data_IF_765343035669
#
_entry.id   IF_765343035669
#
_cell.length_a   1.000
_cell.length_b   1.000
_cell.length_c   1.000
_cell.angle_alpha   90.00
_cell.angle_beta   90.00
_cell.angle_gamma   90.00
#
_symmetry.space_group_name_H-M   'P 1'
#
loop_
_entity.id
_entity.type
_entity.pdbx_description
1 polymer ?
#
# COMPACT_ATOMS: atom_id res chain seq x y z
N UNK A 1 -15.82 12.29 -5.57
CA UNK A 1 -16.82 11.52 -6.24
C UNK A 1 -17.17 11.71 -7.14
N UNK A 2 -17.53 11.28 -8.19
CA UNK A 2 -18.56 11.98 -9.15
C UNK A 2 -19.72 10.56 -9.29
N UNK A 3 -21.23 11.25 -8.69
CA UNK A 3 -22.16 10.32 -8.62
C UNK A 3 -22.11 9.35 -7.47
N UNK A 4 -21.28 9.92 -6.94
CA UNK A 4 -21.06 8.40 -5.44
C UNK A 4 -19.97 7.72 -6.21
N UNK A 5 -19.59 7.36 -7.07
CA UNK A 5 -18.25 6.83 -7.84
C UNK A 5 -16.86 7.66 -7.59
N UNK A 6 -15.99 6.33 -7.12
CA UNK A 6 -14.51 7.03 -7.37
C UNK A 6 -13.80 6.68 -8.28
N UNK A 7 -13.71 6.93 -9.43
CA UNK A 7 -13.35 6.31 -10.28
C UNK A 7 -11.49 6.02 -10.26
N UNK A 8 -10.85 6.77 -9.29
CA UNK A 8 -9.18 6.96 -8.99
C UNK A 8 -9.12 7.31 -8.02
N UNK A 9 -7.86 6.92 -7.48
CA UNK A 9 -7.34 6.62 -6.05
C UNK A 9 -7.06 8.81 -5.99
N UNK A 10 -7.63 8.85 -4.71
CA UNK A 10 -7.20 10.37 -3.81
C UNK A 10 -6.18 9.81 -3.33
N UNK A 11 -5.26 10.74 -3.05
CA UNK A 11 -3.69 9.97 -2.48
C UNK A 11 -3.55 11.09 -1.17
N UNK A 12 -4.34 12.04 -1.48
CA UNK A 12 -4.37 12.70 0.32
C UNK A 12 -6.01 12.09 1.16
N UNK A 13 -6.36 11.24 0.51
CA UNK A 13 -7.60 11.06 1.65
C UNK A 13 -9.06 11.75 0.57
N UNK A 14 -10.02 11.09 1.08
CA UNK A 14 -11.57 11.67 0.86
C UNK A 14 -12.22 12.04 1.79
N UNK A 15 -12.77 13.76 2.29
CA UNK A 15 -13.65 13.61 2.46
C UNK A 15 -14.93 14.13 2.70
N UNK A 16 -15.84 13.14 3.55
CA UNK A 16 -17.22 12.62 3.46
C UNK A 16 -17.83 13.62 4.55
N UNK A 17 -19.20 13.88 4.07
CA UNK A 17 -20.21 14.70 4.75
C UNK A 17 -20.59 14.26 6.65
N UNK A 18 -19.92 14.82 7.27
CA UNK A 18 -20.68 13.75 8.33
C UNK A 18 -22.09 14.56 9.06
N UNK A 19 -22.11 14.92 10.42
CA UNK A 19 -23.38 15.03 10.71
C UNK A 19 -23.60 16.33 11.13
N UNK A 20 -22.36 17.27 11.25
CA UNK A 20 -21.71 18.63 11.58
C UNK A 20 -22.40 19.38 9.84
N UNK A 21 -22.66 18.43 8.73
CA UNK A 21 -22.73 19.05 7.45
C UNK A 21 -24.15 19.41 7.39
N UNK A 22 -24.80 20.84 7.02
CA UNK A 22 -26.24 21.14 6.84
C UNK A 22 -26.43 20.43 5.39
N UNK A 23 -25.73 19.34 5.02
CA UNK A 23 -26.69 18.71 3.51
C UNK A 23 -27.44 17.63 3.65
N UNK A 24 -28.61 17.03 3.56
CA UNK A 24 -29.51 16.45 3.18
C UNK A 24 -28.81 14.92 3.49
N UNK A 25 -28.86 13.96 4.69
CA UNK A 25 -28.28 12.68 4.39
C UNK A 25 -28.42 11.59 3.74
N UNK A 26 -29.54 11.27 3.40
CA UNK A 26 -29.74 10.52 1.89
C UNK A 26 -29.47 11.18 0.66
N UNK A 27 -29.73 12.20 0.34
CA UNK A 27 -29.44 12.21 -0.59
C UNK A 27 -27.78 13.31 -0.88
N UNK A 28 -27.10 13.35 0.08
CA UNK A 28 -25.61 13.67 -0.15
C UNK A 28 -25.06 13.03 -0.68
N UNK A 29 -24.27 13.67 -1.99
CA UNK A 29 -23.37 12.57 -3.25
C UNK A 29 -22.37 12.55 -2.12
N UNK A 30 -21.73 13.17 -1.16
CA UNK A 30 -20.46 12.81 -0.57
C UNK A 30 -21.06 12.13 0.67
N UNK A 31 -21.70 11.39 1.08
CA UNK A 31 -21.70 9.86 1.62
C UNK A 31 -22.45 8.91 1.36
N UNK A 32 -21.08 8.31 1.01
CA UNK A 32 -20.86 7.07 0.15
C UNK A 32 -20.09 5.89 1.20
N UNK A 33 -18.94 5.85 1.90
CA UNK A 33 -18.67 4.88 2.75
C UNK A 33 -19.34 4.72 3.97
N UNK A 34 -20.13 5.80 4.78
CA UNK A 34 -20.92 5.55 5.48
C UNK A 34 -22.57 4.91 4.95
N UNK A 35 -22.35 4.55 3.89
CA UNK A 35 -23.67 3.93 3.42
C UNK A 35 -23.28 2.48 3.59
N UNK A 36 -24.51 1.42 4.23
CA UNK A 36 -24.28 -0.11 4.17
C UNK A 36 -23.76 -0.44 2.48
N UNK A 37 -23.38 -1.52 2.78
CA UNK A 37 -22.58 -2.46 1.70
C UNK A 37 -23.89 -2.57 0.94
N UNK A 38 -23.90 -1.84 -0.55
CA UNK A 38 -24.42 -2.39 -1.78
C UNK A 38 -24.89 -2.96 -2.47
N UNK A 39 -23.72 -4.06 -2.81
CA UNK A 39 -23.49 -5.19 -3.87
C UNK A 39 -23.33 -6.35 -3.20
N UNK A 40 -24.03 -7.78 -3.45
CA UNK A 40 -24.32 -8.77 -2.76
C UNK A 40 -22.79 -8.93 -2.72
N UNK A 41 -22.03 -9.93 -1.80
CA UNK A 41 -20.99 -10.35 -1.55
C UNK A 41 -21.17 -11.32 -0.55
N UNK A 42 -19.88 -12.26 -0.94
CA UNK A 42 -19.93 -14.22 -0.29
C UNK A 42 -18.71 -14.12 -0.06
N UNK A 43 -18.49 -14.40 1.65
CA UNK A 43 -17.30 -15.31 1.95
C UNK A 43 -17.45 -16.33 1.70
N UNK A 44 -16.69 -17.18 1.09
CA UNK A 44 -16.32 -18.68 0.72
C UNK A 44 -14.80 -18.95 0.87
N UNK A 45 -14.76 -20.20 0.74
CA UNK A 45 -13.21 -21.03 1.61
C UNK A 45 -12.57 -21.38 -0.28
N UNK A 46 -11.53 -20.64 -0.37
CA UNK A 46 -10.82 -20.53 -1.99
C UNK A 46 -9.90 -21.55 -2.07
N UNK A 47 -9.40 -21.91 -2.71
CA UNK A 47 -8.31 -23.20 -3.34
C UNK A 47 -7.50 -22.83 -2.70
N UNK A 48 -6.35 -21.78 -2.90
CA UNK A 48 -5.21 -21.71 -2.20
C UNK A 48 -5.28 -20.40 -1.29
N UNK A 49 -6.03 -19.73 -0.41
CA UNK A 49 -5.60 -18.47 0.11
C UNK A 49 -7.05 -18.76 1.47
N UNK A 50 -7.15 -19.70 1.69
CA UNK A 50 -8.09 -19.74 2.83
C UNK A 50 -9.79 -19.69 2.38
N UNK A 51 -9.58 -18.33 3.24
CA UNK A 51 -10.98 -17.47 2.98
C UNK A 51 -10.85 -16.54 2.52
N UNK A 52 -11.89 -16.39 1.04
CA UNK A 52 -12.19 -15.12 0.11
C UNK A 52 -13.20 -14.59 0.06
N UNK A 53 -13.13 -13.23 -0.16
CA UNK A 53 -14.44 -12.85 -0.61
C UNK A 53 -14.84 -12.76 -2.18
N UNK A 54 -16.03 -12.79 -2.62
CA UNK A 54 -16.43 -12.96 -4.58
C UNK A 54 -17.58 -11.89 -4.85
N UNK A 55 -17.95 -11.43 -5.62
CA UNK A 55 -18.94 -10.52 -6.02
C UNK A 55 -19.85 -11.93 -6.25
N UNK A 56 -21.33 -11.54 -6.15
CA UNK A 56 -22.65 -12.15 -6.29
C UNK A 56 -23.12 -11.77 -7.46
N UNK A 57 -22.88 -10.17 -7.68
CA UNK A 57 -23.01 -9.19 -8.96
C UNK A 57 -22.51 -9.11 -9.47
N UNK A 58 -22.60 -8.13 -10.87
CA UNK A 58 -21.83 -7.34 -11.60
C UNK A 58 -21.25 -6.13 -10.76
N UNK A 59 -20.13 -5.33 -10.40
CA UNK A 59 -19.76 -4.44 -9.69
C UNK A 59 -19.29 -3.46 -10.40
N UNK A 60 -19.90 -1.68 -10.75
CA UNK A 60 -19.25 -1.24 -11.48
C UNK A 60 -17.76 -0.55 -11.21
N UNK A 61 -17.05 -0.14 -11.77
CA UNK A 61 -16.06 0.88 -11.71
C UNK A 61 -16.21 1.73 -10.52
N UNK A 62 -15.35 2.14 -9.84
CA UNK A 62 -15.12 2.85 -8.45
C UNK A 62 -16.51 2.89 -7.60
N UNK A 63 -17.23 1.47 -7.63
CA UNK A 63 -18.69 1.43 -6.52
C UNK A 63 -17.54 1.19 -5.26
N UNK A 64 -18.00 1.96 -4.43
CA UNK A 64 -17.83 1.45 -3.31
C UNK A 64 -18.35 -0.44 -2.75
N UNK A 65 -16.84 -0.93 -1.52
CA UNK A 65 -17.63 -2.02 -1.47
C UNK A 65 -17.71 -2.37 0.10
N UNK A 66 -16.47 -2.21 1.08
CA UNK A 66 -16.66 -2.27 2.31
C UNK A 66 -15.94 -1.60 3.22
N UNK A 67 -16.20 -0.91 4.33
CA UNK A 67 -15.16 -0.24 4.73
C UNK A 67 -14.04 -1.78 5.66
N UNK A 68 -12.43 -1.69 5.69
CA UNK A 68 -12.25 -2.49 6.74
C UNK A 68 -12.43 -1.96 8.38
N UNK A 69 -13.36 -2.87 9.03
CA UNK A 69 -13.44 -2.53 10.07
C UNK A 69 -12.69 -3.70 11.33
N UNK A 70 -12.03 -3.12 12.56
CA UNK A 70 -11.43 -3.54 13.37
C UNK A 70 -11.13 -2.78 14.71
N UNK A 71 -10.38 -3.23 15.57
CA UNK A 71 -10.33 -3.03 17.31
C UNK A 71 -8.88 -1.75 16.19
N UNK A 72 -8.92 -0.36 16.56
CA UNK A 72 -7.75 0.50 16.80
C UNK A 72 -7.00 0.10 17.87
N UNK A 73 -5.70 -0.20 17.29
CA UNK A 73 -4.41 -0.29 17.72
C UNK A 73 -3.30 0.98 17.68
N UNK A 74 -2.40 1.38 18.75
CA UNK A 74 -1.26 2.06 18.39
C UNK A 74 -0.11 1.23 17.97
N UNK A 75 0.50 1.44 17.14
CA UNK A 75 2.06 1.04 16.12
C UNK A 75 2.53 0.06 17.23
N UNK A 76 3.18 0.49 18.79
CA UNK A 76 3.39 -0.03 20.12
C UNK A 76 2.72 -1.19 20.52
N UNK A 77 1.35 -1.33 20.68
CA UNK A 77 -0.30 -2.25 20.82
C UNK A 77 0.86 -3.12 19.98
N UNK A 78 0.13 -2.85 18.74
CA UNK A 78 0.50 -3.85 17.74
C UNK A 78 1.23 -4.81 17.48
N UNK A 79 2.66 -4.22 17.52
CA UNK A 79 3.65 -5.21 17.87
C UNK A 79 3.96 -5.65 19.20
N UNK A 80 2.96 -5.33 20.16
CA UNK A 80 3.67 -6.27 21.55
C UNK A 80 2.12 -7.41 20.90
N UNK A 81 1.53 -7.59 19.88
CA UNK A 81 0.36 -8.71 19.95
C UNK A 81 0.55 -9.13 18.09
N UNK A 82 1.70 -9.27 17.98
CA UNK A 82 2.13 -9.89 16.85
C UNK A 82 2.12 -11.22 17.60
N UNK A 83 1.90 -12.21 15.91
CA UNK A 83 1.73 -13.50 16.06
C UNK A 83 1.50 -14.11 14.78
N UNK A 84 1.35 -15.37 14.92
CA UNK A 84 1.00 -16.00 13.44
C UNK A 84 0.01 -16.32 12.90
N UNK A 85 -1.46 -15.56 13.15
CA UNK A 85 -2.22 -15.03 12.39
C UNK A 85 -2.61 -13.38 12.72
N UNK A 86 -2.17 -12.63 11.44
CA UNK A 86 -2.47 -10.97 12.13
C UNK A 86 -3.65 -10.58 11.00
N UNK A 87 -4.26 -10.32 11.17
CA UNK A 87 -5.28 -9.29 10.42
C UNK A 87 -4.99 -7.57 10.47
N UNK A 88 -4.00 -6.91 10.48
CA UNK A 88 -3.97 -5.64 10.68
C UNK A 88 -3.77 -5.11 9.37
N UNK A 89 -4.30 -3.56 9.76
CA UNK A 89 -4.60 -2.62 8.20
C UNK A 89 -3.62 -1.68 8.90
N UNK A 90 -2.47 -1.19 8.11
CA UNK A 90 -1.80 -0.04 8.59
C UNK A 90 -2.72 0.89 8.35
N UNK A 91 -2.76 2.36 9.15
CA UNK A 91 -3.46 3.60 8.14
C UNK A 91 -2.96 4.42 8.56
N UNK A 92 -1.19 4.09 7.88
CA UNK A 92 0.00 5.07 7.58
C UNK A 92 -0.37 5.92 6.01
N UNK A 93 -1.09 6.67 6.11
CA UNK A 93 -1.31 8.10 5.31
C UNK A 93 0.05 8.55 4.46
N UNK A 94 0.96 8.61 5.15
CA UNK A 94 2.28 8.99 4.69
C UNK A 94 2.90 8.02 3.82
N UNK A 95 2.91 6.98 4.20
CA UNK A 95 3.19 5.49 3.45
C UNK A 95 2.53 5.87 2.20
N UNK A 96 0.98 5.17 2.51
CA UNK A 96 0.45 5.15 1.33
C UNK A 96 0.84 6.41 0.00
N UNK A 97 0.64 7.72 0.24
CA UNK A 97 1.11 8.76 -0.07
C UNK A 97 2.80 8.59 -0.82
N UNK A 98 3.60 7.99 -0.26
CA UNK A 98 5.16 8.06 -0.75
C UNK A 98 4.94 7.06 -1.58
N UNK A 99 4.92 5.49 -1.52
CA UNK A 99 4.17 4.43 -2.35
C UNK A 99 3.20 4.73 -3.79
N UNK A 100 2.55 5.09 -3.62
CA UNK A 100 1.51 6.13 -5.10
C UNK A 100 2.76 7.16 -5.70
N UNK A 101 3.25 7.45 -5.24
CA UNK A 101 4.45 8.58 -5.48
C UNK A 101 5.50 7.87 -6.28
N UNK A 102 6.35 6.86 -5.70
CA UNK A 102 6.92 5.83 -6.65
C UNK A 102 6.63 4.93 -7.59
N UNK A 103 4.99 4.93 -7.05
CA UNK A 103 4.80 3.82 -8.38
C UNK A 103 4.37 4.60 -10.00
N UNK A 104 3.73 5.88 -9.74
CA UNK A 104 3.84 6.67 -10.50
C UNK A 104 5.31 7.19 -11.31
N UNK A 105 6.04 7.63 -10.45
CA UNK A 105 7.24 7.99 -11.30
C UNK A 105 8.19 6.57 -12.08
N UNK A 106 7.92 5.62 -11.24
CA UNK A 106 8.48 3.95 -11.79
C UNK A 106 7.25 3.51 -13.09
N UNK A 107 6.10 4.18 -13.60
CA UNK A 107 5.04 4.21 -14.53
C UNK A 107 5.68 5.15 -15.58
N UNK A 108 6.30 6.55 -15.06
CA UNK A 108 6.94 7.53 -16.11
C UNK A 108 8.30 7.36 -16.50
N UNK A 109 8.30 6.31 -16.17
CA UNK A 109 9.95 5.57 -16.40
C UNK A 109 11.08 6.78 -15.55
N UNK A 110 10.99 7.34 -14.78
CA UNK A 110 11.48 8.49 -14.18
C UNK A 110 12.98 7.62 -13.36
N UNK A 111 12.50 6.54 -12.69
CA UNK A 111 13.21 5.59 -11.90
C UNK A 111 13.75 4.92 -12.93
N UNK A 112 13.37 4.31 -13.50
CA UNK A 112 14.62 4.01 -14.83
C UNK A 112 15.47 5.05 -15.65
N UNK A 113 15.32 5.92 -15.42
CA UNK A 113 16.55 6.90 -15.29
C UNK A 113 17.15 7.22 -14.65
N UNK A 114 17.34 6.53 -13.86
CA UNK A 114 18.54 6.17 -12.84
C UNK A 114 18.67 8.26 -12.33
N UNK A 115 17.67 8.93 -12.11
CA UNK A 115 17.29 10.18 -10.74
C UNK A 115 16.90 9.76 -9.93
N UNK A 116 17.03 8.80 -9.31
CA UNK A 116 16.17 8.59 -7.92
C UNK A 116 17.85 9.15 -7.00
N UNK A 117 17.59 9.91 -6.00
CA UNK A 117 18.64 9.38 -5.09
C UNK A 117 18.97 8.06 -4.43
N UNK A 118 20.13 8.01 -4.71
CA UNK A 118 20.58 6.24 -4.88
C UNK A 118 20.88 6.28 -3.08
N UNK A 119 19.71 5.67 -2.07
CA UNK A 119 20.03 4.89 -0.55
C UNK A 119 19.74 3.80 -1.30
N UNK A 120 19.89 3.20 -2.25
CA UNK A 120 20.09 1.90 -2.42
C UNK A 120 21.51 1.48 -2.04
N UNK A 121 21.40 0.61 -1.00
CA UNK A 121 22.80 -0.28 -0.37
C UNK A 121 22.47 -1.17 -1.38
N UNK A 122 23.62 -1.90 -2.37
CA UNK A 122 23.64 -2.47 -3.21
C UNK A 122 24.68 -4.20 -2.25
N UNK A 123 24.40 -4.74 -1.78
CA UNK A 123 24.78 -5.97 -1.53
C UNK A 123 25.69 -6.66 -2.49
N UNK A 124 26.74 -6.05 -2.81
CA UNK A 124 27.00 -7.03 -4.36
C UNK A 124 26.93 -8.64 -3.37
N UNK A 125 26.80 -9.56 -4.45
CA UNK A 125 26.97 -10.84 -4.60
C UNK A 125 27.96 -11.06 -5.27
N UNK A 126 29.20 -11.32 -4.38
CA UNK A 126 30.40 -11.37 -5.02
C UNK A 126 30.56 -13.38 -5.57
N UNK A 127 30.41 -13.04 -6.97
CA UNK A 127 31.07 -14.50 -7.50
C UNK A 127 32.59 -14.44 -7.10
N UNK A 128 32.89 -15.48 -6.43
CA UNK A 128 34.17 -16.01 -6.56
C UNK A 128 34.31 -17.39 -7.17
N UNK A 129 35.51 -17.57 -7.96
CA UNK A 129 35.13 -18.58 -9.04
C UNK A 129 35.83 -19.99 -9.11
N UNK A 130 34.99 -20.82 -9.62
CA UNK A 130 35.64 -22.57 -9.07
C UNK A 130 37.26 -22.45 -8.99
N UNK A 131 37.51 -23.55 -7.90
CA UNK A 131 39.23 -24.35 -8.21
C UNK A 131 38.62 -25.51 -7.70
N UNK A 132 39.35 -26.61 -7.90
CA UNK A 132 38.99 -28.31 -7.82
C UNK A 132 39.86 -28.62 -6.49
N UNK A 133 39.19 -29.46 -5.56
CA UNK A 133 40.26 -30.63 -5.14
C UNK A 133 40.10 -31.68 -4.21
N UNK A 134 39.66 -32.77 -4.67
CA UNK A 134 39.59 -34.30 -4.30
C UNK A 134 39.54 -34.61 -1.75
N UNK A 135 38.82 -35.44 -2.07
CA UNK A 135 39.23 -36.41 -0.77
C UNK A 135 38.08 -37.33 0.05
N UNK A 136 37.15 -38.37 -0.67
CA UNK A 136 36.84 -39.26 0.36
C UNK A 136 36.25 -39.22 1.52
N UNK A 137 35.44 -40.17 1.48
CA UNK A 137 34.66 -40.96 2.25
C UNK A 137 33.73 -39.95 4.05
N UNK A 138 32.47 -40.64 4.40
CA UNK A 138 31.84 -42.01 4.23
C UNK A 138 30.62 -41.84 4.79
N UNK A 139 29.46 -42.22 4.58
CA UNK A 139 28.48 -43.22 4.93
C UNK A 139 27.59 -42.53 6.07
N UNK A 140 26.68 -42.37 6.43
CA UNK A 140 25.28 -43.07 5.73
C UNK A 140 24.09 -42.61 6.46
N UNK A 141 22.94 -42.32 5.94
CA UNK A 141 21.27 -43.00 5.84
C UNK A 141 20.60 -41.77 6.37
N UNK A 142 19.54 -41.74 5.90
CA UNK A 142 17.93 -40.75 5.03
C UNK A 142 17.06 -40.47 5.83
N UNK A 143 16.49 -39.37 5.89
CA UNK A 143 15.15 -39.36 5.94
C UNK A 143 14.73 -38.03 5.53
N UNK A 144 13.79 -37.47 4.20
CA UNK A 144 13.58 -37.16 3.79
C UNK A 144 12.11 -36.04 4.00
N UNK A 145 12.05 -34.97 4.07
CA UNK A 145 10.74 -34.32 3.61
C UNK A 145 11.08 -32.80 3.15
N UNK A 146 11.12 -32.13 2.09
CA UNK A 146 11.39 -31.10 1.67
C UNK A 146 10.42 -29.59 2.36
N UNK A 147 11.00 -28.48 3.19
CA UNK A 147 10.34 -27.73 3.49
C UNK A 147 10.80 -26.58 2.50
N UNK A 148 9.61 -26.02 1.34
CA UNK A 148 9.64 -24.95 0.88
C UNK A 148 10.01 -23.75 1.89
N UNK A 149 11.01 -22.76 2.36
CA UNK A 149 10.89 -21.44 2.53
C UNK A 149 10.52 -20.79 1.59
N UNK A 150 9.57 -20.01 2.36
CA UNK A 150 8.92 -18.64 1.91
C UNK A 150 9.93 -17.47 1.93
N UNK A 151 10.24 -16.43 1.65
CA UNK A 151 11.05 -15.42 2.28
C UNK A 151 10.30 -14.76 2.82
N UNK A 152 10.61 -14.02 4.60
CA UNK A 152 10.12 -12.86 5.30
C UNK A 152 10.49 -11.89 4.89
N UNK A 153 9.69 -10.98 4.45
CA UNK A 153 10.27 -9.77 3.77
C UNK A 153 10.40 -9.36 5.08
N UNK A 154 11.69 -8.74 5.20
CA UNK A 154 12.47 -7.97 6.51
C UNK A 154 12.32 -6.08 6.64
N UNK A 155 11.55 -5.25 7.19
CA UNK A 155 11.40 -3.67 7.03
C UNK A 155 13.10 -3.32 7.48
N UNK A 156 13.08 -3.00 6.59
CA UNK A 156 14.84 -1.73 6.91
C UNK A 156 14.18 -0.36 7.40
N UNK A 157 14.90 0.11 8.20
CA UNK A 157 15.03 1.15 8.75
C UNK A 157 16.11 2.00 8.15
N UNK A 158 15.84 3.29 7.15
CA UNK A 158 16.85 3.70 6.55
C UNK A 158 17.65 4.65 7.54
N UNK A 159 18.91 5.00 7.88
CA UNK A 159 19.70 6.26 8.87
C UNK A 159 20.50 6.78 7.52
N UNK A 160 20.33 8.26 8.18
CA UNK A 160 20.74 9.56 6.93
C UNK A 160 22.41 9.31 6.86
N UNK A 161 23.01 9.42 5.90
CA UNK A 161 24.94 9.61 5.64
C UNK A 161 24.42 11.26 4.77
N UNK A 162 25.26 11.86 4.67
CA UNK A 162 25.27 13.73 4.38
C UNK A 162 26.13 13.04 2.83
N UNK A 163 25.82 13.42 1.96
CA UNK A 163 26.87 13.41 0.21
C UNK A 163 27.26 15.03 0.28
N UNK A 164 28.36 15.11 0.42
CA UNK A 164 29.03 16.51 -0.85
C UNK A 164 29.62 15.23 -2.01
N UNK A 165 29.26 16.25 -3.27
CA UNK A 165 29.73 15.81 -5.06
C UNK A 165 28.79 15.02 -5.72
N UNK A 166 28.02 15.81 -6.58
CA UNK A 166 27.53 15.60 -7.58
C UNK A 166 28.80 15.46 -8.93
N UNK A 167 28.70 13.82 -9.29
CA UNK A 167 29.10 13.59 -10.71
C UNK A 167 27.39 13.76 -12.22
N UNK A 168 27.65 14.35 -12.35
CA UNK A 168 26.24 14.33 -13.62
C UNK A 168 26.04 12.96 -14.25
N UNK A 169 25.27 12.22 -13.86
CA UNK A 169 24.78 10.66 -14.30
C UNK A 169 24.82 10.83 -15.86
N UNK A 170 25.55 10.14 -16.57
CA UNK A 170 25.66 9.72 -18.23
C UNK A 170 24.50 9.24 -18.99
N UNK A 171 22.93 8.99 -18.11
CA UNK A 171 22.03 8.78 -19.07
C UNK A 171 21.60 9.83 -19.47
N UNK A 172 21.55 11.24 -18.35
CA UNK A 172 20.98 12.74 -19.12
C UNK A 172 21.14 12.96 -20.35
N UNK A 173 22.35 12.73 -20.88
CA UNK A 173 22.92 12.90 -22.16
C UNK A 173 22.38 12.16 -23.19
N UNK A 174 21.13 10.98 -23.18
CA UNK A 174 20.57 10.49 -23.80
C UNK A 174 18.86 11.09 -24.07
N UNK A 175 18.61 11.88 -23.20
CA UNK A 175 17.34 12.61 -23.61
C UNK A 175 16.76 13.83 -24.33
N UNK A 176 15.56 13.86 -24.89
CA UNK A 176 15.35 14.76 -25.74
C UNK A 176 15.16 16.50 -24.81
N UNK A 177 15.09 17.75 -25.32
CA UNK A 177 15.07 18.74 -24.60
C UNK A 177 14.19 19.01 -23.81
N UNK A 178 12.57 18.15 -24.55
CA UNK A 178 11.79 18.31 -23.62
C UNK A 178 11.27 17.33 -22.43
N UNK A 179 11.71 16.03 -22.46
CA UNK A 179 12.03 15.49 -21.44
C UNK A 179 12.86 15.68 -20.69
N UNK A 180 13.91 16.20 -20.99
CA UNK A 180 15.23 17.05 -19.62
C UNK A 180 14.29 17.77 -18.61
N UNK A 181 13.40 19.00 -19.72
CA UNK A 181 13.12 19.93 -19.14
C UNK A 181 11.42 19.74 -18.59
N UNK A 182 11.12 18.63 -18.55
CA UNK A 182 9.94 17.98 -17.60
C UNK A 182 10.15 17.22 -16.81
N UNK A 183 11.66 16.78 -16.55
CA UNK A 183 12.66 16.07 -15.22
C UNK A 183 12.71 17.45 -14.48
N UNK A 184 13.79 18.36 -15.35
CA UNK A 184 13.96 19.39 -14.14
C UNK A 184 12.89 20.21 -13.72
N UNK A 185 11.92 20.49 -14.46
CA UNK A 185 10.46 20.89 -13.56
C UNK A 185 9.88 20.30 -12.34
N UNK A 186 10.17 18.92 -12.34
CA UNK A 186 9.89 18.43 -11.41
C UNK A 186 10.76 17.99 -10.70
N UNK A 187 12.09 17.93 -10.56
CA UNK A 187 13.13 18.06 -9.67
C UNK A 187 13.15 19.67 -8.79
N UNK A 188 13.21 20.86 -9.92
CA UNK A 188 12.48 22.26 -9.10
C UNK A 188 11.47 22.56 -8.79
N UNK A 189 10.76 21.30 -8.20
CA UNK A 189 9.53 21.07 -7.42
C UNK A 189 9.77 21.02 -5.95
N UNK A 190 10.18 22.53 -4.89
CA UNK A 190 11.53 22.69 -4.23
C UNK A 190 11.40 21.70 -3.12
N UNK A 191 11.83 21.24 -1.94
CA UNK A 191 11.86 20.42 -0.91
C UNK A 191 10.45 21.31 0.27
N UNK A 192 10.44 22.52 -0.17
CA UNK A 192 9.94 23.82 0.82
C UNK A 192 8.10 23.74 0.50
N UNK A 193 7.92 22.62 -0.92
CA UNK A 193 6.40 22.56 -1.24
C UNK A 193 6.43 21.26 -0.32
N UNK A 194 6.86 20.42 -0.05
CA UNK A 194 6.46 18.63 0.37
C UNK A 194 5.66 18.75 1.69
N UNK A 195 4.94 18.57 1.64
CA UNK A 195 3.86 18.02 3.39
C UNK A 195 4.80 17.54 3.78
N UNK A 196 5.60 18.19 5.14
CA UNK A 196 6.18 17.11 6.00
C UNK A 196 5.58 16.82 7.37
N UNK A 197 5.05 15.18 7.44
CA UNK A 197 4.41 14.86 8.31
C UNK A 197 5.06 14.69 9.61
N UNK A 198 6.02 14.78 9.83
CA UNK A 198 6.58 15.00 11.09
C UNK A 198 7.28 16.25 11.40
N UNK A 199 6.82 17.33 10.78
CA UNK A 199 6.57 19.17 11.21
C UNK A 199 5.21 18.83 11.71
N UNK A 200 3.95 18.24 10.91
CA UNK A 200 2.58 18.51 11.28
C UNK A 200 2.16 18.08 12.09
N UNK A 201 2.86 16.73 12.90
CA UNK A 201 2.33 16.02 13.59
C UNK A 201 3.10 16.22 14.96
N UNK A 202 4.63 16.54 14.49
CA UNK A 202 5.35 16.91 15.64
C UNK A 202 6.04 15.88 16.92
N UNK A 203 5.58 15.85 17.86
CA UNK A 203 5.97 14.82 18.82
C UNK A 203 4.95 13.40 18.71
N UNK A 204 3.51 14.15 18.17
CA UNK A 204 2.01 13.47 18.43
C UNK A 204 2.51 12.49 17.30
N UNK A 205 3.30 11.81 16.25
CA UNK A 205 3.24 11.24 15.08
C UNK A 205 2.87 10.14 14.85
N UNK A 206 2.39 9.17 16.22
CA UNK A 206 1.64 7.91 16.70
C UNK A 206 0.92 7.79 15.21
N UNK A 207 1.13 6.28 15.27
CA UNK A 207 0.74 6.00 13.97
C UNK A 207 -0.26 4.62 14.46
N UNK A 208 -1.09 4.25 13.44
CA UNK A 208 -2.45 3.40 13.91
C UNK A 208 -2.61 2.44 12.90
N UNK A 209 -2.68 1.08 13.81
CA UNK A 209 -3.38 0.05 13.04
C UNK A 209 -4.68 -0.51 13.42
N UNK A 210 -5.90 -1.19 12.51
CA UNK A 210 -6.81 -1.97 12.40
C UNK A 210 -6.55 -3.48 12.64
N UNK A 211 -6.84 -3.45 13.92
CA UNK A 211 -7.03 -5.25 14.07
C UNK A 211 -8.19 -5.57 14.35
N UNK A 212 -7.88 -6.88 12.93
CA UNK A 212 -9.43 -7.33 13.01
C UNK A 212 -9.34 -8.91 13.45
N UNK A 213 -8.44 -9.56 13.84
CA UNK A 213 -8.94 -10.49 14.77
C UNK A 213 -9.70 -11.07 15.17
N UNK A 214 -9.64 -10.87 15.89
CA UNK A 214 -10.99 -10.94 17.07
C UNK A 214 -12.60 -10.54 16.81
N UNK A 215 -12.39 -9.25 16.16
CA UNK A 215 -13.93 -8.34 15.73
C UNK A 215 -13.50 -7.72 14.46
N UNK A 216 -14.04 -7.92 13.67
CA UNK A 216 -14.46 -7.38 12.12
C UNK A 216 -15.20 -7.89 11.21
N UNK A 217 -15.17 -6.75 10.46
CA UNK A 217 -16.48 -7.40 9.04
C UNK A 217 -15.65 -8.31 8.09
N UNK A 218 -16.56 -8.14 7.04
CA UNK A 218 -16.29 -8.79 5.69
C UNK A 218 -14.98 -8.12 5.32
N UNK A 219 -14.23 -7.40 5.32
CA UNK A 219 -13.34 -6.13 4.34
C UNK A 219 -12.18 -7.29 5.17
N UNK A 220 -11.92 -8.18 6.65
CA UNK A 220 -10.89 -8.94 6.82
C UNK A 220 -10.63 -9.76 5.92
N UNK A 221 -11.62 -10.68 4.98
CA UNK A 221 -11.65 -11.64 4.19
C UNK A 221 -11.37 -11.48 2.82
N UNK A 222 -10.82 -10.01 2.86
CA UNK A 222 -10.34 -9.81 1.20
C UNK A 222 -8.70 -9.98 1.35
N UNK A 223 -8.89 -10.78 0.10
CA UNK A 223 -6.90 -11.30 0.01
C UNK A 223 -6.16 -10.51 -0.40
N UNK A 224 -5.04 -10.82 -0.39
CA UNK A 224 -3.84 -9.56 -1.23
C UNK A 224 -3.77 -10.33 -2.87
N UNK A 225 -3.52 -9.66 -3.69
CA UNK A 225 -3.42 -9.79 -5.26
C UNK A 225 -2.77 -9.29 -5.51
N UNK A 226 -1.37 -9.81 -6.47
CA UNK A 226 -0.43 -8.63 -6.99
C UNK A 226 -1.33 -7.88 -8.58
N UNK A 227 -2.22 -8.36 -9.17
CA UNK A 227 -3.40 -7.78 -9.52
C UNK A 227 -4.39 -7.64 -9.11
N UNK A 228 -4.71 -6.81 -8.02
CA UNK A 228 -6.09 -6.43 -7.38
C UNK A 228 -7.33 -5.32 -8.26
N UNK A 229 -8.44 -6.52 -7.86
CA UNK A 229 -9.61 -5.25 -8.65
C UNK A 229 -10.43 -4.45 -7.66
N UNK A 230 -9.69 -4.60 -6.48
CA UNK A 230 -10.49 -3.48 -6.02
C UNK A 230 -8.88 -2.75 -5.00
N UNK A 231 -9.10 -1.40 -4.86
CA UNK A 231 -7.89 -0.54 -4.09
C UNK A 231 -8.75 -0.14 -2.49
N UNK A 232 -7.89 0.27 -1.55
CA UNK A 232 -7.70 1.03 -0.65
C UNK A 232 -8.03 2.59 -0.82
N UNK A 233 -9.03 3.12 -0.57
CA UNK A 233 -8.71 4.78 -0.30
C UNK A 233 -9.16 5.05 1.22
N UNK A 234 -8.60 5.88 1.84
CA UNK A 234 -8.81 6.55 2.78
C UNK A 234 -9.70 7.97 2.78
N UNK A 235 -10.48 7.22 3.37
CA UNK A 235 -11.95 8.64 3.80
C UNK A 235 -12.11 9.03 5.18
N UNK A 236 -12.16 10.39 5.26
CA UNK A 236 -12.22 11.16 6.70
C UNK A 236 -13.63 11.79 6.45
N UNK A 237 -14.50 10.93 7.30
CA UNK A 237 -16.04 11.02 8.20
C UNK A 237 -16.09 12.14 9.33
N UNK A 238 -15.77 11.54 10.25
CA UNK A 238 -15.87 11.50 11.46
C UNK A 238 -15.06 12.47 12.28
N UNK A 239 -13.90 12.65 12.06
CA UNK A 239 -12.55 12.82 12.43
C UNK A 239 -11.72 13.12 11.19
N UNK A 240 -11.21 14.78 10.98
CA UNK A 240 -10.13 15.13 9.73
C UNK A 240 -8.75 15.10 10.28
N UNK A 241 -8.65 13.87 11.59
CA UNK A 241 -7.06 13.86 11.50
C UNK A 241 -6.77 12.86 10.84
N UNK A 242 -5.15 13.06 9.84
CA UNK A 242 -5.41 12.51 8.63
C UNK A 242 -4.33 10.97 9.40
N UNK A 243 -4.04 10.94 10.41
CA UNK A 243 -3.99 9.76 11.31
C UNK A 243 -5.01 8.54 11.56
N UNK A 244 -6.24 9.15 11.49
CA UNK A 244 -7.25 7.99 11.60
C UNK A 244 -8.39 8.27 10.38
N UNK A 245 -7.79 7.67 9.69
CA UNK A 245 -8.65 7.55 8.14
C UNK A 245 -9.95 6.27 8.45
N UNK A 246 -10.85 6.31 7.63
CA UNK A 246 -11.48 5.05 7.12
C UNK A 246 -11.01 4.27 5.95
N UNK A 247 -10.22 3.20 5.88
CA UNK A 247 -9.59 2.62 5.36
C UNK A 247 -10.97 1.61 4.55
N UNK A 248 -11.18 2.12 3.27
CA UNK A 248 -12.62 1.99 2.40
C UNK A 248 -12.25 1.08 0.83
N UNK A 249 -12.65 0.12 0.69
CA UNK A 249 -12.33 -0.54 -0.30
C UNK A 249 -13.59 0.13 -1.56
N UNK A 250 -12.51 0.01 -3.06
CA UNK A 250 -13.63 0.49 -4.08
C UNK A 250 -13.50 -0.74 -5.43
N UNK A 251 -13.83 -0.90 -6.27
CA UNK A 251 -13.77 -1.45 -7.74
C UNK A 251 -12.60 -0.71 -8.29
N UNK A 252 -11.72 -1.03 -8.69
CA UNK A 252 -10.73 -0.21 -10.07
C UNK A 252 -11.43 -0.01 -11.18
N UNK A 253 -12.05 -1.58 -11.38
CA UNK A 253 -12.65 -1.66 -13.03
C UNK A 253 -13.91 -2.55 -12.62
N UNK A 254 -14.82 -2.78 -13.52
CA UNK A 254 -16.04 -3.16 -13.38
C UNK A 254 -15.62 -5.07 -13.10
N UNK A 255 -16.03 -5.46 -12.16
CA UNK A 255 -15.77 -6.49 -11.09
C UNK A 255 -17.30 -7.85 -11.74
N UNK A 256 -16.96 -8.89 -12.49
CA UNK A 256 -17.67 -9.68 -12.89
C UNK A 256 -18.49 -10.71 -11.46
N UNK A 257 -20.02 -11.00 -11.64
CA UNK A 257 -20.69 -12.42 -10.96
C UNK A 257 -19.61 -13.06 -10.66
N UNK A 258 -19.30 -13.62 -9.66
CA UNK A 258 -18.24 -14.71 -8.95
C UNK A 258 -16.58 -14.55 -9.00
N UNK A 259 -16.54 -13.01 -9.66
CA UNK A 259 -14.98 -12.91 -9.41
C UNK A 259 -14.39 -12.70 -7.98
N UNK A 260 -13.18 -12.39 -8.00
CA UNK A 260 -12.67 -12.99 -6.48
C UNK A 260 -12.15 -11.13 -6.25
#
# INVERSE_FOLDING_TARGET
YSYRILLGKTITGVFECNDNCGCQQKRCFNRVVQQPIRYPIQIYKTAQSGWGVRALCDIPAGAFIANYVGALLTDSIADALQGEDEYFADLDLNDAVENEKATTLEKCGYLDMGIGSSDEEDEAAMSKKDADDDGLGSDMSSSSSSEEEEPKMKKVRRKHKELQNEELNPRRKKLNAAELEKIDAAAAVGDDTVFKWADYFGENNTLFVVDAKKKGNVGRFLNHSCDPNVQVQHVFVDTHDLRLPWSSFFAIRNIKAGEV
#
